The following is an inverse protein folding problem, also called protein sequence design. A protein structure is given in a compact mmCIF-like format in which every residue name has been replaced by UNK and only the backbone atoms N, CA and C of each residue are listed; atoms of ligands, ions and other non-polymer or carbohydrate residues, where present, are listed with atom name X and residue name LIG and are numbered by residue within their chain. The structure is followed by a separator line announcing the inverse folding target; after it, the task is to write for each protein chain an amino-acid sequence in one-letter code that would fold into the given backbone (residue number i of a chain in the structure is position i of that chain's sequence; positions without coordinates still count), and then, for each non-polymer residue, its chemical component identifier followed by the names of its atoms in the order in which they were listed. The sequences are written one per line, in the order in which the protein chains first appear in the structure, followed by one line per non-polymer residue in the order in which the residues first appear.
data_IF_116617579610
#
_entry.id   IF_116617579610
#
_cell.length_a   1.000
_cell.length_b   1.000
_cell.length_c   1.000
_cell.angle_alpha   90.00
_cell.angle_beta   90.00
_cell.angle_gamma   90.00
#
_symmetry.space_group_name_H-M   'P 1'
#
loop_
_entity.id
_entity.type
_entity.pdbx_description
1 polymer ?
#
# COMPACT_ATOMS: atom_id res chain seq x y z
N UNK A 1 11.91 -18.00 -2.55
CA UNK A 1 12.56 -17.32 -3.45
C UNK A 1 12.76 -17.44 -4.77
N UNK A 2 13.07 -16.78 -5.54
CA UNK A 2 13.63 -16.70 -7.16
C UNK A 2 14.80 -16.36 -7.26
N UNK A 3 15.87 -17.17 -7.66
CA UNK A 3 17.34 -16.70 -8.04
C UNK A 3 17.95 -16.18 -6.76
N UNK A 4 17.57 -16.52 -5.57
CA UNK A 4 17.67 -16.16 -4.16
C UNK A 4 17.46 -14.86 -3.33
N UNK A 5 16.32 -14.25 -4.50
CA UNK A 5 16.06 -13.30 -4.12
C UNK A 5 14.09 -13.43 -3.69
N UNK A 6 14.20 -12.48 -1.98
CA UNK A 6 12.67 -12.41 -2.01
C UNK A 6 11.99 -11.73 -2.66
N UNK A 7 11.20 -12.26 -3.58
CA UNK A 7 9.87 -11.30 -4.18
C UNK A 7 8.95 -10.91 -3.08
N UNK A 8 8.57 -9.43 -3.07
CA UNK A 8 6.91 -8.86 -2.62
C UNK A 8 6.58 -7.48 -3.34
N UNK A 9 5.60 -8.94 -3.84
CA UNK A 9 4.78 -8.02 -4.92
C UNK A 9 3.45 -6.98 -3.50
N UNK A 10 3.80 -5.91 -4.45
CA UNK A 10 2.49 -5.05 -3.69
C UNK A 10 1.15 -4.43 -4.70
N UNK A 11 -0.01 -4.41 -3.89
CA UNK A 11 -0.46 -3.90 -4.34
C UNK A 11 -1.56 -3.14 -3.92
N UNK A 12 -2.27 -2.16 -4.24
CA UNK A 12 -3.22 -1.33 -3.64
C UNK A 12 -4.47 -1.65 -3.53
N UNK A 13 -5.43 -1.56 -2.55
CA UNK A 13 -6.98 -1.92 -2.72
C UNK A 13 -7.44 -0.83 -1.51
N UNK A 14 -9.02 -0.76 -1.90
CA UNK A 14 -9.44 0.17 -1.15
C UNK A 14 -10.47 -0.65 0.18
N UNK A 15 -10.17 -0.63 1.13
CA UNK A 15 -9.61 -0.95 1.79
C UNK A 15 -11.53 -0.53 3.40
N UNK A 16 -11.95 0.75 2.93
CA UNK A 16 -13.37 1.20 3.39
C UNK A 16 -13.91 2.54 2.46
N UNK A 17 -15.22 2.53 2.37
CA UNK A 17 -15.30 3.69 1.86
C UNK A 17 -17.07 4.03 2.17
N UNK A 18 -16.85 5.53 2.25
CA UNK A 18 -18.19 5.77 2.84
C UNK A 18 -18.54 7.36 2.53
N UNK A 19 -19.89 7.66 1.95
CA UNK A 19 -20.23 8.90 1.64
C UNK A 19 -20.57 9.68 3.11
N UNK A 20 -20.82 9.17 3.93
CA UNK A 20 -21.19 10.05 5.60
C UNK A 20 -20.45 9.67 6.78
N UNK A 21 -19.64 8.51 6.70
CA UNK A 21 -18.24 8.61 7.39
C UNK A 21 -16.49 9.26 7.23
N UNK A 22 -16.24 9.76 7.62
CA UNK A 22 -14.95 10.08 7.27
C UNK A 22 -13.77 10.68 7.90
N UNK A 23 -12.96 10.84 8.38
CA UNK A 23 -11.97 11.36 9.33
C UNK A 23 -10.93 11.88 8.42
N UNK A 24 -9.46 12.74 8.80
CA UNK A 24 -8.71 13.74 8.74
C UNK A 24 -7.62 12.83 7.54
N UNK A 25 -7.75 10.96 8.30
CA UNK A 25 -6.62 10.00 7.03
C UNK A 25 -7.31 10.06 5.82
N UNK A 26 -8.61 10.15 5.68
CA UNK A 26 -9.58 9.70 4.40
C UNK A 26 -9.01 10.46 3.34
N UNK A 27 -8.67 9.57 2.31
CA UNK A 27 -9.09 10.03 0.84
C UNK A 27 -10.48 10.52 0.16
N UNK A 28 -10.82 11.24 -0.99
CA UNK A 28 -11.72 11.49 -1.38
C UNK A 28 -11.63 11.45 -2.61
N UNK A 29 -13.25 11.42 -3.33
CA UNK A 29 -13.52 11.32 -4.78
C UNK A 29 -14.67 12.29 -4.66
N UNK A 30 -14.73 13.40 -6.00
CA UNK A 30 -15.93 14.12 -6.02
C UNK A 30 -16.52 13.12 -7.46
N UNK A 31 -17.85 12.86 -7.21
CA UNK A 31 -18.16 12.35 -8.30
C UNK A 31 -18.73 13.25 -9.61
N UNK A 32 -19.24 13.09 -10.53
CA UNK A 32 -19.90 13.84 -12.02
C UNK A 32 -21.31 14.63 -11.14
N UNK A 33 -21.75 13.96 -9.85
CA UNK A 33 -23.15 14.37 -9.46
C UNK A 33 -23.30 15.27 -8.44
N UNK A 34 -21.55 15.47 -8.37
CA UNK A 34 -21.56 16.74 -7.26
C UNK A 34 -21.58 16.09 -5.43
N UNK A 35 -21.33 14.41 -5.76
CA UNK A 35 -21.42 13.85 -4.04
C UNK A 35 -19.78 13.48 -3.90
N UNK A 36 -19.24 13.22 -2.71
CA UNK A 36 -18.12 13.15 -2.02
C UNK A 36 -18.39 11.65 -1.71
N UNK A 37 -17.10 10.71 -1.78
CA UNK A 37 -17.25 9.26 -1.02
C UNK A 37 -15.56 9.54 -0.41
N UNK A 38 -15.72 9.41 0.43
CA UNK A 38 -14.57 9.26 1.43
C UNK A 38 -14.30 7.61 1.61
N UNK A 39 -12.51 7.56 1.73
CA UNK A 39 -12.21 6.28 1.32
C UNK A 39 -10.94 6.07 1.85
N UNK A 40 -10.53 4.93 2.23
CA UNK A 40 -9.32 4.66 2.94
C UNK A 40 -8.54 3.40 2.09
N UNK A 41 -7.45 3.51 1.45
CA UNK A 41 -6.78 2.31 0.91
C UNK A 41 -5.46 2.39 1.63
N UNK A 42 -5.07 0.96 1.08
CA UNK A 42 -3.84 0.50 1.63
C UNK A 42 -2.84 -0.81 0.73
N UNK A 43 -1.50 0.08 0.68
CA UNK A 43 -1.22 -1.64 -0.13
C UNK A 43 -0.47 -2.48 0.90
N UNK A 44 -0.50 -3.80 0.01
CA UNK A 44 -0.59 -5.14 0.71
C UNK A 44 0.95 -5.75 0.40
N UNK A 45 1.58 -5.74 1.02
CA UNK A 45 3.03 -6.41 0.48
C UNK A 45 2.89 -8.15 0.96
N UNK A 46 3.07 -9.03 -0.17
CA UNK A 46 2.80 -10.37 0.16
C UNK A 46 4.39 -10.81 -0.33
N UNK A 47 4.89 -11.60 0.78
CA UNK A 47 6.11 -12.63 0.29
C UNK A 47 5.76 -13.69 -0.60
N UNK A 48 6.26 -13.92 -1.68
CA UNK A 48 6.07 -15.08 -2.54
C UNK A 48 7.02 -15.61 -3.20
N UNK A 49 6.71 -17.31 -3.33
CA UNK A 49 7.29 -17.92 -4.33
C UNK A 49 6.89 -18.79 -5.45
N UNK A 50 7.72 -19.24 -6.19
CA UNK A 50 7.16 -19.59 -7.43
C UNK A 50 7.27 -21.06 -7.69
N UNK A 51 7.56 -21.82 -6.52
CA UNK A 51 7.67 -23.10 -5.89
C UNK A 51 6.83 -23.21 -5.01
N UNK A 52 6.31 -22.38 -4.19
CA UNK A 52 4.99 -22.30 -3.03
C UNK A 52 3.80 -21.96 -3.47
N UNK A 53 2.78 -22.68 -3.20
CA UNK A 53 1.38 -22.09 -3.57
C UNK A 53 1.04 -20.79 -2.40
N UNK A 54 1.09 -20.84 -1.08
CA UNK A 54 0.77 -20.63 0.49
C UNK A 54 1.88 -19.09 -0.03
N UNK A 55 1.35 -17.93 0.57
CA UNK A 55 2.28 -16.78 0.42
C UNK A 55 2.26 -16.23 1.58
N UNK A 56 3.00 -15.19 2.42
CA UNK A 56 2.91 -15.31 3.53
C UNK A 56 2.73 -12.86 3.51
N UNK A 57 1.60 -13.07 4.25
CA UNK A 57 1.11 -11.06 4.27
C UNK A 57 2.06 -11.10 5.56
N UNK A 58 2.78 -9.36 4.94
CA UNK A 58 3.24 -8.73 5.55
C UNK A 58 2.40 -7.44 5.85
N UNK A 59 2.54 -6.66 6.77
CA UNK A 59 1.83 -5.33 7.80
C UNK A 59 1.27 -4.51 6.64
N UNK A 60 0.12 -4.39 5.69
CA UNK A 60 -0.06 -3.10 5.40
C UNK A 60 0.14 -1.60 5.54
N UNK A 61 0.51 -0.76 4.26
CA UNK A 61 0.63 0.81 4.59
C UNK A 61 -0.41 1.47 4.21
N UNK A 62 -1.25 2.18 4.83
CA UNK A 62 -2.50 2.76 4.39
C UNK A 62 -1.58 3.75 3.50
N UNK A 63 -2.46 4.55 2.36
CA UNK A 63 -2.27 5.55 1.80
C UNK A 63 -3.36 6.62 2.25
N UNK A 64 -2.63 7.38 2.71
CA UNK A 64 -3.41 8.69 3.62
C UNK A 64 -2.71 9.94 3.25
N UNK A 65 -3.88 11.08 3.74
CA UNK A 65 -2.92 12.33 3.30
C UNK A 65 -1.98 12.97 3.83
N UNK A 66 -1.12 13.50 3.43
CA UNK A 66 0.99 13.67 4.01
C UNK A 66 0.11 15.38 4.49
N UNK A 67 0.61 15.81 5.20
CA UNK A 67 0.45 17.16 5.62
C UNK A 67 1.36 17.70 4.64
N UNK A 68 1.17 19.11 4.65
CA UNK A 68 1.77 19.76 3.49
C UNK A 68 1.52 19.46 2.42
N UNK A 69 1.21 18.34 1.76
CA UNK A 69 0.88 18.04 0.40
C UNK A 69 -0.55 18.56 -0.13
N UNK A 70 -0.62 19.20 -1.49
CA UNK A 70 -1.90 19.67 -1.98
C UNK A 70 -2.38 18.50 -2.52
N UNK A 71 -1.79 17.62 -3.00
CA UNK A 71 -1.90 16.17 -3.92
C UNK A 71 -2.42 15.18 -2.96
N UNK A 72 -3.45 14.63 -2.77
CA UNK A 72 -3.73 12.36 -2.36
C UNK A 72 -2.42 11.88 -2.01
N UNK A 73 -2.89 11.18 -1.23
CA UNK A 73 -1.38 10.27 -1.44
C UNK A 73 -1.79 9.17 -2.63
N UNK A 74 -0.91 8.61 -2.86
CA UNK A 74 -0.67 7.44 -3.95
C UNK A 74 0.15 6.16 -3.65
N UNK A 75 0.18 4.90 -3.67
CA UNK A 75 0.72 3.42 -3.56
C UNK A 75 2.18 3.78 -3.69
N UNK A 76 2.80 4.70 -4.40
CA UNK A 76 4.28 4.42 -4.46
C UNK A 76 4.58 5.37 -2.99
N UNK A 77 3.94 6.36 -2.57
CA UNK A 77 4.12 7.45 -1.84
C UNK A 77 4.38 6.48 -0.34
N UNK A 78 3.17 5.45 -0.07
CA UNK A 78 2.86 4.64 0.80
C UNK A 78 3.93 3.06 0.54
N UNK A 79 4.51 2.98 -0.82
CA UNK A 79 5.49 1.84 -0.50
C UNK A 79 6.89 2.43 -0.56
N UNK A 80 7.08 3.62 -1.18
CA UNK A 80 8.09 4.16 -0.01
C UNK A 80 8.40 4.37 1.27
N UNK A 81 7.41 4.61 2.29
CA UNK A 81 7.08 4.71 3.74
C UNK A 81 7.04 3.31 3.93
N UNK A 82 6.70 2.43 3.63
CA UNK A 82 6.84 0.78 4.10
C UNK A 82 8.08 0.52 3.96
N UNK A 83 8.66 0.92 3.06
CA UNK A 83 10.44 0.09 2.95
C UNK A 83 11.24 1.18 3.66
N UNK A 84 11.13 2.13 3.95
CA UNK A 84 11.66 2.57 4.52
C UNK A 84 11.81 2.32 5.82
N UNK A 85 10.52 1.83 6.52
CA UNK A 85 9.95 1.54 7.97
C UNK A 85 10.61 -0.18 8.23
N UNK A 86 10.46 -1.07 7.18
CA UNK A 86 11.28 -2.73 6.86
C UNK A 86 12.31 -2.38 6.95
N UNK A 87 13.43 -1.69 6.51
CA UNK A 87 14.55 -1.58 5.64
C UNK A 87 15.58 -2.90 6.30
N UNK A 88 15.50 -2.48 7.75
CA UNK A 88 16.72 -3.42 8.67
C UNK A 88 15.99 -4.75 9.00
N UNK A 89 14.62 -4.87 8.47
CA UNK A 89 14.43 -6.29 9.13
C UNK A 89 14.60 -6.74 7.27
N UNK A 90 14.89 -6.40 6.29
CA UNK A 90 15.28 -7.01 5.03
C UNK A 90 16.19 -6.83 4.65
N UNK A 91 17.41 -6.23 5.33
CA UNK A 91 19.03 -5.76 5.09
C UNK A 91 19.81 -7.09 4.85
N UNK A 92 19.67 -8.54 5.54
CA UNK A 92 19.96 -9.49 5.29
C UNK A 92 19.62 -10.15 3.92
N UNK A 93 18.20 -10.27 3.38
CA UNK A 93 17.82 -10.62 2.24
C UNK A 93 18.14 -9.69 1.17
N UNK A 94 18.62 -10.28 -0.43
CA UNK A 94 18.37 -9.96 -1.42
C UNK A 94 16.97 -9.33 -2.04
N UNK A 95 15.81 -7.99 -1.75
CA UNK A 95 14.62 -8.25 -2.08
C UNK A 95 14.41 -7.69 -3.32
N UNK A 96 13.27 -8.20 -4.05
CA UNK A 96 12.81 -7.47 -5.32
C UNK A 96 11.33 -7.66 -5.08
N UNK A 97 11.26 -6.04 -5.10
CA UNK A 97 9.54 -5.13 -5.13
C UNK A 97 9.07 -5.37 -6.29
N UNK A 98 7.99 -5.92 -6.38
CA UNK A 98 7.42 -5.48 -7.72
C UNK A 98 5.63 -4.89 -7.30
N UNK A 99 5.58 -3.81 -8.18
CA UNK A 99 4.09 -2.90 -7.51
C UNK A 99 3.40 -2.46 -9.23
N UNK A 100 2.27 -2.45 -9.36
CA UNK A 100 1.59 -1.75 -10.92
C UNK A 100 1.06 -0.52 -11.03
#
# INVERSE_FOLDING_TARGET
MLDKQLLIPLDGTEYFSSQNIHCEQCSHRTHKNGTVTYFHSAILPVIVSPQQKAVISLDPEFITPQDGHEKQDCEVAAAKRWLHRHREFFDPFSVTMIGG
#
